data_IF_484232915599
#
_entry.id   IF_484232915599
#
_cell.length_a   1.000
_cell.length_b   1.000
_cell.length_c   1.000
_cell.angle_alpha   90.00
_cell.angle_beta   90.00
_cell.angle_gamma   90.00
#
_symmetry.space_group_name_H-M   'P 1'
#
loop_
_entity.id
_entity.type
_entity.pdbx_description
1 polymer ?
#
# COMPACT_ATOMS: atom_id res chain seq x y z
N UNK A 1 10.93 -6.30 12.11
CA UNK A 1 10.37 -5.12 11.65
C UNK A 1 9.15 -4.55 12.45
N UNK A 2 8.79 -3.73 12.72
CA UNK A 2 7.53 -3.65 13.80
C UNK A 2 6.53 -2.59 12.49
N UNK A 3 7.12 -1.57 11.81
CA UNK A 3 6.40 -1.06 10.39
C UNK A 3 6.93 -1.22 9.45
N UNK A 4 5.74 -1.38 8.24
CA UNK A 4 5.79 -1.12 7.01
C UNK A 4 4.85 -0.38 6.13
N UNK A 5 5.47 0.20 5.00
CA UNK A 5 5.17 1.34 3.99
C UNK A 5 4.98 0.03 3.07
N UNK A 6 3.50 0.35 2.52
CA UNK A 6 3.65 -0.64 1.30
C UNK A 6 2.79 0.33 0.42
N UNK A 7 3.24 0.51 -0.89
CA UNK A 7 2.75 1.50 -2.16
C UNK A 7 1.61 0.58 -3.17
N UNK A 8 0.57 1.12 -3.03
CA UNK A 8 -0.87 0.17 -3.93
C UNK A 8 -0.33 1.06 -4.92
N UNK A 9 -1.18 0.23 -6.11
CA UNK A 9 -1.02 0.06 -7.53
C UNK A 9 -1.90 1.45 -8.10
N UNK A 10 -2.45 2.47 -7.77
CA UNK A 10 -3.06 3.75 -7.84
C UNK A 10 -4.50 3.72 -8.68
N UNK A 11 -5.10 4.55 -9.62
CA UNK A 11 -5.98 4.38 -10.48
C UNK A 11 -6.06 2.59 -11.15
N UNK A 12 -6.85 2.33 -11.69
CA UNK A 12 -6.98 1.41 -12.28
C UNK A 12 -6.26 2.04 -13.94
N UNK A 13 -5.82 1.11 -15.00
CA UNK A 13 -5.51 1.47 -15.92
C UNK A 13 -5.42 -0.04 -17.01
N UNK A 14 -5.56 -0.22 -18.02
CA UNK A 14 -5.17 -1.24 -18.74
C UNK A 14 -3.72 -1.58 -18.90
N UNK A 15 -3.97 -3.52 -18.14
CA UNK A 15 -2.18 -3.76 -18.11
C UNK A 15 -2.59 -3.54 -16.14
N UNK A 16 -3.41 -2.59 -15.74
CA UNK A 16 -2.90 -2.70 -14.00
C UNK A 16 -4.27 -2.67 -13.45
N UNK A 17 -4.99 -4.14 -13.59
CA UNK A 17 -6.45 -3.95 -13.31
C UNK A 17 -6.24 -5.01 -11.83
N UNK A 18 -7.50 -5.36 -11.55
CA UNK A 18 -7.75 -6.24 -9.98
C UNK A 18 -6.66 -6.89 -9.73
N UNK A 19 -5.31 -7.36 -10.24
CA UNK A 19 -4.48 -8.35 -9.54
C UNK A 19 -3.35 -7.65 -8.52
N UNK A 20 -3.45 -6.47 -9.13
CA UNK A 20 -2.67 -5.59 -7.70
C UNK A 20 -3.42 -5.43 -6.28
N UNK A 21 -4.17 -5.21 -6.55
CA UNK A 21 -5.39 -5.23 -5.49
C UNK A 21 -5.66 -6.48 -4.99
N UNK A 22 -5.70 -7.41 -5.27
CA UNK A 22 -5.72 -8.91 -4.92
C UNK A 22 -4.70 -9.21 -4.06
N UNK A 23 -3.58 -9.01 -4.69
CA UNK A 23 -1.95 -9.30 -4.26
C UNK A 23 -1.44 -8.61 -2.90
N UNK A 24 -2.18 -6.83 -3.86
CA UNK A 24 -2.04 -6.18 -2.38
C UNK A 24 -2.32 -6.11 -0.95
N UNK A 25 -3.52 -6.81 -1.19
CA UNK A 25 -4.60 -7.43 0.05
C UNK A 25 -4.02 -8.57 0.82
N UNK A 26 -3.14 -9.32 0.15
CA UNK A 26 -3.03 -10.83 0.46
C UNK A 26 -1.62 -10.40 1.48
N UNK A 27 -0.57 -9.20 0.69
CA UNK A 27 0.05 -8.23 1.16
C UNK A 27 0.24 -8.57 2.10
N UNK A 28 -0.78 -7.74 2.32
CA UNK A 28 -1.67 -6.79 4.01
C UNK A 28 -2.20 -8.10 4.89
N UNK A 29 -2.59 -8.67 4.47
CA UNK A 29 -3.25 -10.35 5.62
C UNK A 29 -1.76 -10.64 5.82
N UNK A 30 -0.89 -11.08 4.70
CA UNK A 30 0.40 -11.67 5.59
C UNK A 30 1.35 -11.08 6.97
N UNK A 31 1.90 -9.95 6.23
CA UNK A 31 2.16 -9.23 7.14
C UNK A 31 1.44 -8.77 8.93
N UNK A 32 -0.41 -8.40 9.00
CA UNK A 32 -1.05 -8.56 9.97
C UNK A 32 -0.78 -9.87 10.69
N UNK A 33 -0.86 -11.12 10.01
CA UNK A 33 -0.61 -12.23 10.84
C UNK A 33 0.73 -12.30 11.53
N UNK A 34 2.04 -11.71 11.13
CA UNK A 34 3.16 -11.44 11.47
C UNK A 34 3.44 -10.60 13.02
N UNK A 35 1.92 -9.84 13.28
CA UNK A 35 1.64 -8.71 13.56
C UNK A 35 3.00 -7.37 13.61
N UNK A 36 3.32 -7.28 12.03
CA UNK A 36 3.37 -6.00 11.64
C UNK A 36 2.64 -5.02 11.29
N UNK A 37 2.78 -3.97 12.09
CA UNK A 37 1.74 -2.59 11.48
C UNK A 37 2.28 -2.39 10.05
N UNK A 38 0.91 -2.12 9.25
CA UNK A 38 0.94 -1.96 8.00
C UNK A 38 0.45 -0.72 7.34
N UNK A 39 1.18 0.14 6.66
CA UNK A 39 0.33 1.67 6.52
C UNK A 39 0.29 1.45 4.42
N UNK A 40 -0.69 1.74 4.02
CA UNK A 40 -1.10 1.70 2.71
C UNK A 40 -0.88 2.84 2.19
N UNK A 41 -0.29 3.15 1.31
CA UNK A 41 -1.17 4.68 0.41
C UNK A 41 -0.98 3.74 -0.61
N UNK A 42 -2.37 4.50 -1.08
CA UNK A 42 -3.18 4.37 -2.48
C UNK A 42 -3.97 5.39 -3.01
N UNK A 43 -4.56 5.78 -4.16
CA UNK A 43 -5.13 6.96 -4.27
C UNK A 43 -6.64 6.19 -4.69
N UNK A 44 -7.12 5.11 -4.86
CA UNK A 44 -7.78 4.10 -5.83
C UNK A 44 -8.97 3.78 -4.44
N UNK A 45 -10.10 4.39 -4.19
CA UNK A 45 -10.98 4.18 -3.37
C UNK A 45 -12.10 2.88 -3.68
N UNK A 46 -11.44 2.47 -4.84
CA UNK A 46 -12.37 1.18 -4.97
C UNK A 46 -11.59 -0.13 -4.98
N UNK A 47 -11.27 -0.13 -3.93
CA UNK A 47 -10.09 -1.44 -3.88
C UNK A 47 -10.54 -2.01 -2.45
N UNK A 48 -9.97 -3.29 -2.35
CA UNK A 48 -10.36 -4.19 -1.56
C UNK A 48 -9.25 -3.74 -0.38
N UNK A 49 -7.72 -3.66 -1.19
CA UNK A 49 -7.13 -3.43 0.25
C UNK A 49 -6.84 -1.89 0.71
N UNK A 50 -7.92 -0.90 0.13
CA UNK A 50 -8.25 0.41 0.81
C UNK A 50 -9.11 0.29 1.98
N UNK A 51 -9.54 -0.68 1.83
CA UNK A 51 -10.89 -1.33 3.07
C UNK A 51 -10.53 -0.92 4.74
N UNK A 52 -11.35 -0.17 5.28
CA UNK A 52 -11.56 0.04 7.03
C UNK A 52 -10.44 -1.05 8.11
N UNK A 53 -10.51 -2.63 7.77
CA UNK A 53 -10.58 -3.15 8.59
C UNK A 53 -9.09 -3.78 8.32
N UNK A 54 -8.14 -3.45 6.94
CA UNK A 54 -7.31 -4.39 6.31
C UNK A 54 -6.43 -3.87 6.55
N UNK A 55 -5.43 -2.62 5.97
CA UNK A 55 -4.72 -1.71 6.86
C UNK A 55 -4.69 -1.51 8.03
N UNK A 56 -3.71 -1.28 8.89
CA UNK A 56 -3.86 -0.30 9.60
C UNK A 56 -3.87 0.83 9.84
N UNK A 57 -3.05 1.88 8.75
CA UNK A 57 -3.50 3.15 8.28
C UNK A 57 -3.28 3.12 6.66
N UNK A 58 -4.48 3.67 6.23
CA UNK A 58 -4.59 4.37 5.15
C UNK A 58 -4.45 5.65 4.81
N UNK A 59 -3.25 5.67 3.39
CA UNK A 59 -3.41 7.26 2.52
C UNK A 59 -3.96 7.30 1.53
N UNK A 60 -4.93 7.83 1.46
CA UNK A 60 -5.76 8.06 0.39
C UNK A 60 -4.89 9.31 -0.36
N UNK A 61 -3.92 9.15 -0.71
CA UNK A 61 -2.83 10.13 -1.39
C UNK A 61 -1.99 8.98 -2.99
N UNK A 62 -1.90 10.04 -3.91
CA UNK A 62 -1.41 9.84 -5.25
C UNK A 62 0.02 9.09 -4.88
N UNK A 63 0.36 7.86 -5.44
CA UNK A 63 1.37 7.43 -4.88
C UNK A 63 2.70 7.86 -6.45
N UNK A 64 3.21 9.36 -5.54
CA UNK A 64 4.15 9.86 -6.17
C UNK A 64 5.05 10.05 -5.43
N UNK A 65 6.63 10.56 -5.69
CA UNK A 65 7.68 10.64 -4.87
C UNK A 65 7.63 11.71 -3.55
N UNK A 66 6.34 12.94 -3.86
CA UNK A 66 6.24 13.77 -2.83
C UNK A 66 5.93 13.54 -1.68
N UNK A 67 4.51 12.67 -2.15
CA UNK A 67 3.55 12.20 -1.29
C UNK A 67 4.15 10.89 -0.67
N UNK A 68 4.87 10.50 -0.71
CA UNK A 68 5.18 9.36 -0.59
C UNK A 68 6.28 9.45 0.37
N UNK A 69 7.30 10.06 0.28
CA UNK A 69 8.39 11.32 1.24
C UNK A 69 7.73 11.86 2.35
N UNK A 70 6.44 12.41 2.32
CA UNK A 70 6.14 13.20 3.43
C UNK A 70 5.38 12.21 3.80
N UNK A 71 4.83 10.64 3.88
CA UNK A 71 4.23 9.77 4.54
C UNK A 71 5.72 8.78 5.03
N UNK A 72 6.89 8.75 4.74
CA UNK A 72 7.80 8.21 5.48
C UNK A 72 8.77 9.22 6.47
N UNK A 73 8.54 10.32 6.41
CA UNK A 73 8.80 11.15 7.55
C UNK A 73 7.83 11.05 8.43
N UNK A 74 6.43 11.23 7.97
CA UNK A 74 5.91 10.59 8.99
C UNK A 74 5.57 9.95 10.08
N UNK A 75 5.72 8.93 9.39
CA UNK A 75 5.41 7.37 9.53
C UNK A 75 6.67 6.53 10.67
N UNK A 76 7.88 7.10 9.91
CA UNK A 76 9.25 6.41 9.65
C UNK A 76 8.77 4.85 10.03
N UNK A 77 8.82 4.08 8.37
CA UNK A 77 8.47 2.59 8.63
C UNK A 77 9.73 2.34 7.93
N UNK A 78 9.95 0.88 8.75
CA UNK A 78 11.22 0.16 9.21
C UNK A 78 11.78 -0.20 7.15
N UNK A 79 10.71 -0.81 6.44
CA UNK A 79 10.88 -0.82 5.62
C UNK A 79 9.48 -0.55 4.18
N UNK A 80 10.00 -0.57 2.92
CA UNK A 80 8.71 -0.10 2.27
C UNK A 80 8.57 -1.63 0.79
N UNK A 81 7.90 -1.77 0.51
CA UNK A 81 7.41 -2.92 -0.16
C UNK A 81 6.80 -2.07 -1.19
N UNK A 82 7.32 -2.69 -2.25
CA UNK A 82 6.98 -2.15 -3.93
C UNK A 82 5.88 -3.37 -5.06
N UNK A 83 6.59 -4.37 -4.45
CA UNK A 83 5.86 -5.53 -5.30
C UNK A 83 4.95 -5.75 -5.80
N UNK A 84 4.17 -5.18 -5.15
CA UNK A 84 2.83 -5.32 -5.17
C UNK A 84 2.10 -4.68 -5.62
N UNK A 85 2.78 -3.44 -5.86
CA UNK A 85 1.60 -2.10 -6.50
C UNK A 85 1.61 -1.39 -7.84
N UNK A 86 2.57 -3.18 -8.70
CA UNK A 86 2.88 -3.08 -10.76
C UNK A 86 3.59 -1.55 -10.37
N UNK A 87 3.51 -1.07 -11.81
CA UNK A 87 4.36 -0.27 -12.64
C UNK A 87 4.22 1.17 -11.45
N UNK A 88 3.82 1.22 -10.90
CA UNK A 88 3.04 2.79 -9.97
C UNK A 88 4.05 2.88 -8.99
N UNK A 89 4.27 1.54 -8.95
CA UNK A 89 4.93 0.96 -6.82
C UNK A 89 6.16 1.23 -7.02
N UNK A 90 7.01 0.40 -8.71
CA UNK A 90 8.01 -0.12 -9.31
C UNK A 90 8.84 1.49 -9.97
#
# INVERSE_FOLDING_TARGET
>A
MKKILILGSGALKIGQAGEFDYSGSQAIKAFKEEKIETILINSNIATIQTSKELADKVYFLPVTTEFVERVIEKEKPDAIVLSFGGQTAL
#
